data_IF_960547527269
#
_entry.id   IF_960547527269
#
_cell.length_a   1.000
_cell.length_b   1.000
_cell.length_c   1.000
_cell.angle_alpha   90.00
_cell.angle_beta   90.00
_cell.angle_gamma   90.00
#
_symmetry.space_group_name_H-M   'P 1'
#
loop_
_entity.id
_entity.type
_entity.pdbx_description
1 polymer ?
#
# COMPACT_ATOMS: atom_id res chain seq x y z
N UNK A 1 -14.39 -4.65 -8.01
CA UNK A 1 -13.93 -3.56 -7.13
C UNK A 1 -14.16 -4.49 -4.96
N UNK A 2 -15.53 -4.75 -4.95
CA UNK A 2 -15.58 -5.13 -3.48
C UNK A 2 -15.03 -6.57 -3.37
N UNK A 3 -14.84 -7.69 -4.72
CA UNK A 3 -14.50 -8.80 -4.18
C UNK A 3 -13.02 -8.89 -4.49
N UNK A 4 -12.21 -7.79 -5.03
CA UNK A 4 -10.54 -7.58 -4.03
C UNK A 4 -10.88 -6.99 -2.73
N UNK A 5 -11.12 -6.28 -2.49
CA UNK A 5 -11.91 -5.98 -0.75
C UNK A 5 -11.72 -6.89 -0.31
N UNK A 6 -12.65 -8.13 -0.41
CA UNK A 6 -13.03 -9.11 0.53
C UNK A 6 -11.60 -10.55 0.19
N UNK A 7 -10.83 -10.32 -0.71
CA UNK A 7 -9.94 -11.46 -1.42
C UNK A 7 -8.72 -10.59 -0.52
N UNK A 8 -8.76 -9.57 -0.11
CA UNK A 8 -7.16 -8.69 0.74
C UNK A 8 -7.12 -9.00 2.04
N UNK A 9 -9.07 -9.11 2.45
CA UNK A 9 -9.18 -9.20 4.61
C UNK A 9 -9.20 -10.44 4.76
N UNK A 10 -9.67 -11.50 3.82
CA UNK A 10 -8.90 -12.74 4.51
C UNK A 10 -9.62 -14.08 2.75
N UNK A 11 -8.48 -14.51 2.54
CA UNK A 11 -8.52 -15.31 1.25
C UNK A 11 -9.60 -16.42 1.15
N UNK A 12 -9.59 -17.20 2.68
CA UNK A 12 -10.31 -18.63 2.52
C UNK A 12 -11.97 -17.85 2.78
N UNK A 13 -12.18 -17.32 3.52
CA UNK A 13 -13.50 -16.29 3.37
C UNK A 13 -13.82 -15.83 1.79
N UNK A 14 -13.09 -15.80 1.26
CA UNK A 14 -13.81 -14.82 -0.11
C UNK A 14 -14.04 -16.46 -1.22
N UNK A 15 -13.49 -17.63 -0.71
CA UNK A 15 -13.61 -18.92 -1.06
C UNK A 15 -14.74 -19.38 -1.34
N UNK A 16 -15.11 -19.51 0.22
CA UNK A 16 -15.98 -19.62 0.75
C UNK A 16 -17.24 -19.14 0.57
N UNK A 17 -17.03 -17.97 0.02
CA UNK A 17 -18.17 -17.38 -0.61
C UNK A 17 -18.22 -17.22 -2.07
N UNK A 18 -17.76 -18.00 -2.54
CA UNK A 18 -17.82 -18.29 -4.64
C UNK A 18 -17.50 -17.45 -4.83
N UNK A 19 -16.10 -16.83 -4.47
CA UNK A 19 -15.12 -15.73 -5.00
C UNK A 19 -14.11 -16.20 -5.67
N UNK A 20 -14.16 -16.47 -7.12
CA UNK A 20 -12.94 -17.41 -7.71
C UNK A 20 -11.74 -16.08 -7.65
N UNK A 21 -10.87 -16.09 -6.32
CA UNK A 21 -9.87 -15.59 -6.26
C UNK A 21 -8.58 -15.60 -7.19
N UNK A 22 -8.09 -16.56 -8.03
CA UNK A 22 -7.54 -16.84 -9.06
C UNK A 22 -7.79 -15.57 -10.06
N UNK A 23 -9.08 -15.70 -10.44
CA UNK A 23 -9.34 -15.06 -11.91
C UNK A 23 -9.24 -13.68 -11.38
N UNK A 24 -9.59 -13.04 -10.40
CA UNK A 24 -9.72 -12.01 -10.20
C UNK A 24 -7.81 -11.37 -9.62
N UNK A 25 -7.42 -12.27 -9.02
CA UNK A 25 -6.00 -11.84 -9.24
C UNK A 25 -5.46 -11.56 -10.38
N UNK A 26 -5.66 -12.49 -11.59
CA UNK A 26 -4.94 -12.45 -12.70
C UNK A 26 -5.16 -11.28 -13.26
N UNK A 27 -6.78 -11.19 -13.45
CA UNK A 27 -7.25 -9.61 -13.84
C UNK A 27 -6.36 -8.47 -13.24
N UNK A 28 -6.09 -7.95 -11.58
CA UNK A 28 -5.37 -7.22 -10.93
C UNK A 28 -4.17 -7.38 -11.45
N UNK A 29 -3.47 -8.42 -11.44
CA UNK A 29 -2.01 -8.22 -12.03
C UNK A 29 -1.81 -7.77 -13.58
N UNK A 30 -2.96 -8.54 -14.66
CA UNK A 30 -2.94 -7.96 -15.75
C UNK A 30 -3.24 -6.12 -16.36
N UNK A 31 -4.30 -5.75 -15.42
CA UNK A 31 -4.22 -4.05 -15.18
C UNK A 31 -2.67 -3.57 -14.86
N UNK A 32 -2.36 -3.99 -13.37
CA UNK A 32 -1.31 -3.29 -13.54
C UNK A 32 -0.20 -3.26 -14.26
N UNK A 33 0.18 -4.55 -15.22
CA UNK A 33 0.79 -4.61 -16.12
C UNK A 33 1.09 -3.51 -17.48
N UNK A 34 -0.39 -3.46 -17.66
CA UNK A 34 -0.82 -2.48 -18.66
C UNK A 34 -0.23 -1.19 -17.91
N UNK A 35 -0.72 -1.14 -16.83
CA UNK A 35 -0.67 0.51 -16.34
C UNK A 35 1.20 0.84 -16.17
N UNK A 36 1.62 0.04 -15.64
CA UNK A 36 3.18 0.04 -15.84
C UNK A 36 4.13 0.21 -16.71
N UNK A 37 3.80 -0.80 -18.18
CA UNK A 37 3.76 -1.06 -19.35
C UNK A 37 3.73 0.96 -19.75
N UNK A 38 2.82 1.47 -19.71
CA UNK A 38 2.52 2.49 -20.08
C UNK A 38 3.05 4.05 -18.93
N UNK A 39 3.52 3.69 -17.42
CA UNK A 39 4.22 4.30 -16.84
C UNK A 39 6.06 4.61 -17.21
N UNK A 40 5.74 2.81 -17.94
CA UNK A 40 8.19 2.66 -17.84
C UNK A 40 7.85 3.60 -19.47
N UNK A 41 6.62 3.69 -20.52
CA UNK A 41 7.14 4.19 -21.73
C UNK A 41 6.97 5.90 -21.27
N UNK A 42 6.20 6.49 -20.75
CA UNK A 42 6.30 7.59 -20.02
C UNK A 42 7.44 8.25 -19.58
N UNK A 43 8.06 7.37 -18.52
CA UNK A 43 9.59 7.63 -17.53
C UNK A 43 10.53 7.38 -18.45
N UNK A 44 11.19 6.58 -19.61
CA UNK A 44 11.65 6.82 -20.51
C UNK A 44 11.42 7.78 -21.88
N UNK A 45 10.60 8.30 -22.08
CA UNK A 45 10.52 9.68 -22.85
C UNK A 45 10.86 10.81 -21.90
N UNK A 46 10.40 10.87 -20.64
CA UNK A 46 11.23 12.08 -20.24
C UNK A 46 12.07 12.26 -19.52
N UNK A 47 12.94 10.50 -19.70
CA UNK A 47 14.85 10.78 -19.19
C UNK A 47 15.35 10.69 -20.42
N UNK A 48 14.44 10.91 -21.64
CA UNK A 48 15.38 10.47 -22.75
C UNK A 48 16.30 9.42 -23.13
N UNK A 49 16.13 8.17 -22.66
CA UNK A 49 17.05 7.22 -22.47
C UNK A 49 16.61 5.83 -21.35
N UNK A 50 16.51 5.09 -22.08
CA UNK A 50 16.23 3.89 -21.42
C UNK A 50 17.32 3.09 -20.26
N UNK A 51 17.31 3.63 -18.83
CA UNK A 51 18.23 3.53 -18.06
C UNK A 51 17.82 2.31 -17.36
N UNK A 52 18.56 1.22 -17.15
CA UNK A 52 17.85 0.28 -16.55
C UNK A 52 17.65 0.35 -15.13
N UNK A 53 19.00 1.51 -14.50
CA UNK A 53 18.75 2.15 -13.10
C UNK A 53 17.79 2.50 -12.54
N UNK A 54 17.05 3.15 -14.20
CA UNK A 54 16.23 4.26 -13.20
C UNK A 54 14.97 4.26 -12.56
N UNK A 55 14.50 2.79 -12.27
CA UNK A 55 13.78 3.00 -11.88
C UNK A 55 13.82 2.37 -10.72
N UNK A 56 15.38 2.26 -10.17
CA UNK A 56 15.44 1.64 -8.77
C UNK A 56 14.48 2.68 -7.78
N UNK A 57 14.29 1.77 -6.33
CA UNK A 57 13.46 2.66 -5.21
C UNK A 57 12.22 2.98 -6.00
N UNK A 58 11.13 3.05 -7.03
CA UNK A 58 10.11 3.37 -7.04
C UNK A 58 9.11 2.31 -7.04
N UNK A 59 9.36 1.15 -6.62
CA UNK A 59 8.87 -0.04 -5.85
C UNK A 59 8.91 0.27 -4.48
N UNK A 60 9.48 0.59 -3.36
CA UNK A 60 9.68 1.59 -2.37
C UNK A 60 8.43 2.98 -2.40
N UNK A 61 8.68 3.84 -3.54
CA UNK A 61 8.00 4.96 -3.22
C UNK A 61 6.39 4.75 -3.15
N UNK A 62 6.07 3.55 -4.69
CA UNK A 62 5.20 3.29 -4.92
C UNK A 62 3.97 2.75 -3.29
N UNK A 63 4.83 1.97 -2.24
CA UNK A 63 4.60 1.72 -1.09
C UNK A 63 4.15 2.77 -0.10
N UNK A 64 5.66 3.05 -0.15
CA UNK A 64 5.29 4.48 1.28
C UNK A 64 3.83 5.16 0.59
N UNK A 65 3.74 5.26 -0.68
CA UNK A 65 2.57 6.60 -1.18
C UNK A 65 1.32 5.67 -0.70
N UNK A 66 0.89 4.59 -0.98
CA UNK A 66 -0.01 3.75 -0.80
C UNK A 66 -0.61 3.24 0.66
N UNK A 67 0.39 3.19 1.49
CA UNK A 67 0.20 3.67 2.95
C UNK A 67 0.10 4.50 3.46
N UNK A 68 0.49 5.85 3.23
CA UNK A 68 0.70 7.24 3.77
C UNK A 68 -0.56 7.33 3.26
N UNK A 69 -1.64 6.99 1.94
CA UNK A 69 -2.72 7.17 1.86
C UNK A 69 -3.92 6.32 2.10
N UNK A 70 -3.13 5.71 3.17
CA UNK A 70 -4.41 4.69 4.14
C UNK A 70 -4.39 3.48 3.76
N UNK A 71 -3.46 2.98 3.14
CA UNK A 71 -3.97 1.31 2.78
C UNK A 71 -2.88 0.24 3.85
N UNK A 72 -4.11 -0.71 4.06
CA UNK A 72 -3.21 -1.22 5.16
C UNK A 72 -1.99 -2.27 4.93
N UNK A 73 -1.07 -2.85 5.32
CA UNK A 73 0.42 -3.73 4.86
C UNK A 73 -0.38 -5.20 4.79
N UNK A 74 -1.49 -5.61 5.31
CA UNK A 74 -2.04 -6.79 5.98
C UNK A 74 -2.97 -6.50 4.66
N UNK A 75 -3.50 -6.04 3.90
CA UNK A 75 -4.37 -5.79 2.87
C UNK A 75 -5.88 -5.64 3.91
N UNK A 76 -6.81 -5.95 2.44
CA UNK A 76 -8.57 -5.94 2.63
C UNK A 76 -8.86 -4.56 3.46
N UNK A 77 -8.08 -3.39 3.62
CA UNK A 77 -8.50 -1.86 4.17
C UNK A 77 -7.43 -1.14 3.01
N UNK A 78 -8.37 0.07 3.01
CA UNK A 78 -7.70 1.05 1.99
C UNK A 78 -8.78 1.67 0.86
N UNK A 79 -8.63 2.70 -0.20
CA UNK A 79 -9.00 2.82 -0.72
C UNK A 79 -7.84 3.74 -1.80
N UNK A 80 -8.40 3.25 -3.33
CA UNK A 80 -7.63 4.26 -4.40
C UNK A 80 -7.88 5.72 -4.54
N UNK A 81 -8.99 6.24 -3.81
CA UNK A 81 -8.86 7.89 -3.74
C UNK A 81 -7.28 8.09 -2.66
N UNK A 82 -7.19 7.80 -1.28
CA UNK A 82 -6.51 7.96 -0.48
C UNK A 82 -5.45 7.18 -1.01
N UNK A 83 -4.90 6.19 -1.98
CA UNK A 83 -3.47 6.40 -2.65
C UNK A 83 -3.31 7.15 -3.32
N UNK A 84 -4.13 8.03 -4.01
CA UNK A 84 -3.90 8.86 -4.95
C UNK A 84 -3.37 10.26 -4.17
N UNK A 85 -3.93 10.73 -3.05
CA UNK A 85 -3.87 11.74 -2.39
C UNK A 85 -2.34 11.45 -1.76
N UNK A 86 -1.82 10.30 -1.64
CA UNK A 86 -0.99 9.47 -0.87
C UNK A 86 0.59 9.88 -1.58
N UNK A 87 0.21 9.71 -3.11
CA UNK A 87 1.42 9.82 -3.97
C UNK A 87 1.43 11.27 -3.88
N UNK A 88 0.65 11.74 -4.45
CA UNK A 88 0.84 13.50 -3.88
C UNK A 88 1.76 14.14 -3.33
N UNK A 89 1.46 13.24 -1.61
CA UNK A 89 2.11 13.80 -0.82
C UNK A 89 3.30 13.43 -0.87
N UNK A 90 3.65 12.06 -1.22
CA UNK A 90 4.96 11.39 -1.35
C UNK A 90 5.76 12.40 -2.91
N UNK A 91 5.10 12.72 -3.58
CA UNK A 91 5.47 13.51 -4.81
C UNK A 91 5.84 14.57 -4.04
N UNK A 92 5.53 15.76 -3.70
CA UNK A 92 5.59 16.91 -2.77
C UNK A 92 6.87 16.40 -1.91
N UNK A 93 7.19 15.21 -1.43
CA UNK A 93 8.35 15.44 -0.41
C UNK A 93 9.39 15.12 -1.05
N UNK A 94 9.07 14.30 -2.25
CA UNK A 94 10.45 14.29 -3.09
C UNK A 94 10.80 15.72 -3.50
N UNK A 95 9.99 16.50 -4.37
CA UNK A 95 10.31 17.61 -5.27
C UNK A 95 11.19 18.50 -3.32
N UNK A 96 10.47 18.50 -2.30
CA UNK A 96 11.43 19.53 -1.44
C UNK A 96 12.86 19.02 -0.72
N UNK A 97 12.96 17.68 -0.82
CA UNK A 97 13.98 17.01 -0.71
C UNK A 97 14.90 17.11 -1.71
N UNK A 98 14.74 17.13 -3.01
CA UNK A 98 15.28 17.70 -4.32
C UNK A 98 15.88 19.43 -4.03
N UNK A 99 14.91 20.36 -3.69
CA UNK A 99 15.39 21.17 -3.37
C UNK A 99 16.52 21.56 -2.38
N UNK A 100 16.52 20.77 -1.07
CA UNK A 100 17.21 20.90 -0.47
C UNK A 100 18.43 20.25 -0.82
N UNK A 101 18.50 19.62 -1.67
CA UNK A 101 19.66 19.09 -2.11
C UNK A 101 19.62 17.59 -1.41
N UNK A 102 19.03 16.84 -0.82
CA UNK A 102 19.26 15.72 -0.16
C UNK A 102 19.63 14.58 -0.82
N UNK A 103 20.67 14.14 -0.73
CA UNK A 103 21.33 12.88 -1.29
C UNK A 103 20.64 11.45 -1.38
N UNK A 104 20.36 11.04 -3.06
CA UNK A 104 19.13 9.78 -3.25
C UNK A 104 19.59 8.70 -1.81
N UNK A 105 21.04 8.61 -1.05
CA UNK A 105 20.92 7.70 -0.15
C UNK A 105 19.65 7.89 1.21
N UNK A 106 20.19 9.33 1.65
CA UNK A 106 19.13 9.65 2.78
C UNK A 106 18.14 10.04 2.55
N UNK A 107 17.50 10.36 1.37
CA UNK A 107 15.52 9.87 0.50
C UNK A 107 15.77 8.52 1.49
N UNK A 108 16.20 7.69 0.37
CA UNK A 108 15.90 6.16 0.97
C UNK A 108 15.68 5.94 2.72
N UNK A 109 17.19 6.29 3.25
CA UNK A 109 16.46 5.90 4.50
C UNK A 109 15.34 6.58 4.87
N UNK A 110 15.43 8.10 4.67
CA UNK A 110 14.22 8.79 5.54
C UNK A 110 12.65 7.76 4.87
N UNK A 111 12.66 7.30 3.31
CA UNK A 111 11.30 6.32 2.90
C UNK A 111 11.47 5.57 3.65
N UNK A 112 12.36 4.77 4.39
CA UNK A 112 12.49 3.62 4.83
C UNK A 112 11.90 3.74 6.53
N UNK A 113 12.49 4.38 7.01
CA UNK A 113 11.71 5.29 8.63
C UNK A 113 10.12 5.72 8.17
N UNK A 114 9.65 5.86 7.08
CA UNK A 114 8.66 5.87 7.10
C UNK A 114 7.48 5.12 7.14
N UNK A 115 7.75 3.77 6.16
CA UNK A 115 7.40 2.94 6.12
C UNK A 115 7.67 1.96 7.77
N UNK A 116 8.98 1.82 7.92
CA UNK A 116 8.97 1.12 9.52
C UNK A 116 7.65 2.18 10.52
N UNK A 117 7.27 3.08 10.62
CA UNK A 117 6.66 3.73 11.52
C UNK A 117 5.32 4.10 10.84
N UNK A 118 4.94 3.23 9.88
CA UNK A 118 3.74 3.12 9.24
C UNK A 118 3.58 1.37 10.08
N UNK A 119 4.11 1.04 9.68
CA UNK A 119 3.96 -0.63 10.03
C UNK A 119 4.31 -0.43 11.59
N UNK A 120 4.57 -0.30 12.03
CA UNK A 120 4.85 0.01 13.72
C UNK A 120 3.01 0.81 14.16
N UNK A 121 2.90 1.27 13.31
CA UNK A 121 0.85 1.95 13.63
C UNK A 121 0.30 1.14 13.24
N UNK A 122 0.32 1.01 12.10
CA UNK A 122 -0.57 -0.43 11.66
C UNK A 122 -1.22 -1.37 12.27
N UNK A 123 0.27 -2.37 13.19
CA UNK A 123 0.13 -3.66 13.71
C UNK A 123 -0.76 -3.14 15.37
N UNK A 124 0.01 -1.65 15.93
CA UNK A 124 -0.54 -1.43 17.58
C UNK A 124 -1.64 -0.48 17.39
N UNK A 125 -2.43 -0.32 16.15
CA UNK A 125 -3.87 -0.14 15.50
C UNK A 125 -4.70 -1.67 15.22
N UNK A 126 -4.31 -2.38 14.81
CA UNK A 126 -5.22 -3.75 14.89
C UNK A 126 -4.81 -4.33 16.28
N UNK A 127 -3.94 -4.39 16.77
CA UNK A 127 -3.76 -4.87 18.13
C UNK A 127 -4.83 -4.10 19.31
N UNK A 128 -5.59 -2.93 19.20
CA UNK A 128 -6.15 -2.46 19.99
C UNK A 128 -7.79 -2.51 19.68
N UNK A 129 -8.26 -3.18 18.47
CA UNK A 129 -9.38 -3.62 17.97
C UNK A 129 -9.22 -4.73 18.77
N UNK A 130 -8.26 -6.19 18.77
CA UNK A 130 -8.52 -7.18 18.88
C UNK A 130 -9.10 -7.57 21.06
N UNK A 131 -8.46 -6.62 21.34
CA UNK A 131 -8.76 -6.19 23.17
C UNK A 131 -10.01 -6.14 23.16
N UNK A 132 -10.78 -4.67 22.35
CA UNK A 132 -12.16 -4.51 22.44
C UNK A 132 -13.12 -5.80 22.57
N UNK A 133 -12.97 -6.42 21.27
CA UNK A 133 -13.96 -8.18 21.38
C UNK A 133 -13.40 -8.80 22.26
N UNK A 134 -12.65 -9.17 22.50
CA UNK A 134 -12.53 -10.05 23.85
C UNK A 134 -13.02 -9.77 25.35
N UNK A 135 -12.90 -8.38 25.33
CA UNK A 135 -13.28 -7.66 26.76
C UNK A 135 -15.17 -7.93 26.77
N UNK A 136 -15.99 -7.72 25.38
CA UNK A 136 -17.49 -7.68 25.30
C UNK A 136 -17.52 -9.36 25.69
N UNK A 137 -16.67 -10.52 25.08
CA UNK A 137 -17.28 -11.98 25.51
C UNK A 137 -17.17 -12.33 27.05
N UNK A 138 -16.22 -11.41 27.77
CA UNK A 138 -15.84 -11.50 29.23
C UNK A 138 -17.40 -10.97 29.81
N UNK A 139 -17.71 -9.84 29.13
CA UNK A 139 -19.25 -9.71 30.00
C UNK A 139 -20.34 -10.32 29.99
N UNK A 140 -20.03 -10.96 28.67
CA UNK A 140 -21.34 -11.63 27.80
C UNK A 140 -21.93 -13.15 29.10
N UNK A 141 -20.37 -13.68 29.38
CA UNK A 141 -20.07 -14.69 30.31
C UNK A 141 -20.41 -14.50 31.73
N UNK A 142 -20.61 -13.31 32.23
CA UNK A 142 -20.71 -12.95 33.46
C UNK A 142 -22.15 -12.86 33.75
N UNK A 143 -22.71 -12.56 33.28
CA UNK A 143 -24.29 -12.54 33.33
C UNK A 143 -25.48 -13.29 33.08
N UNK A 144 -24.88 -14.58 32.49
CA UNK A 144 -25.39 -15.91 31.91
C UNK A 144 -24.96 -16.95 33.26
#
# INVERSE_FOLDING_TARGET
>A
GRSLYAIGGNEEAAIASGITVNRNKVIAFAINGVLVGVAGVLFMSRVNAGLPNGGINYEFQALTSSIIGGTSFSGGIGTAGGTVIGAFIVGFLNNIMNLVNVNAYMQQIVRGAIIALAVIYDIWAKNKRTKRHIGRIEEQKSTT
#
